data_IF_888319335622
#
_entry.id   IF_888319335622
#
_cell.length_a   1.000
_cell.length_b   1.000
_cell.length_c   1.000
_cell.angle_alpha   90.00
_cell.angle_beta   90.00
_cell.angle_gamma   90.00
#
_symmetry.space_group_name_H-M   'P 1'
#
loop_
_entity.id
_entity.type
_entity.pdbx_description
1 polymer ?
#
# COMPACT_ATOMS: atom_id res chain seq x y z
N UNK A 1 -2.73 12.38 -5.55
CA UNK A 1 -3.16 11.13 -6.03
C UNK A 1 -3.76 10.09 -4.88
N UNK A 2 -4.62 9.00 -4.61
CA UNK A 2 -4.95 8.59 -3.98
C UNK A 2 -4.59 6.88 -3.85
N UNK A 3 -3.74 6.49 -3.16
CA UNK A 3 -3.14 5.03 -3.15
C UNK A 3 -3.31 4.27 -2.23
N UNK A 4 -3.89 2.75 -2.26
CA UNK A 4 -3.82 1.47 -1.69
C UNK A 4 -2.98 0.60 -1.40
N UNK A 5 -2.17 0.64 -0.46
CA UNK A 5 -1.34 -0.74 -0.39
C UNK A 5 -1.79 -1.86 0.48
N UNK A 6 -1.24 -2.77 -0.04
CA UNK A 6 -1.78 -4.18 0.53
C UNK A 6 -0.19 -4.49 1.79
N UNK A 7 -0.65 -4.95 2.43
CA UNK A 7 0.26 -5.44 4.08
C UNK A 7 1.13 -6.48 3.87
N UNK A 8 0.27 -7.77 3.74
CA UNK A 8 1.32 -8.86 3.66
C UNK A 8 1.99 -9.06 2.23
N UNK A 9 3.29 -9.63 2.23
CA UNK A 9 3.70 -9.58 1.22
C UNK A 9 4.03 -8.92 0.08
N UNK A 10 3.85 -7.34 0.74
CA UNK A 10 4.03 -6.32 0.30
C UNK A 10 4.72 -5.12 1.02
N UNK A 11 3.90 -4.51 2.19
CA UNK A 11 5.38 -3.96 2.96
C UNK A 11 5.43 -4.67 4.07
N UNK A 12 5.56 -6.08 4.88
CA UNK A 12 6.05 -7.26 5.47
C UNK A 12 6.28 -8.33 5.01
N UNK A 13 6.75 -9.09 4.88
CA UNK A 13 6.94 -10.59 4.48
C UNK A 13 6.95 -11.31 5.43
N UNK A 14 5.95 -12.12 6.26
CA UNK A 14 6.01 -12.90 7.08
C UNK A 14 6.84 -14.22 7.19
N UNK A 15 7.85 -14.78 8.28
CA UNK A 15 8.84 -15.21 8.58
C UNK A 15 8.64 -16.08 9.71
N UNK A 16 7.68 -17.21 9.95
CA UNK A 16 7.38 -17.76 10.77
C UNK A 16 6.17 -17.01 12.03
N UNK A 17 6.88 -16.78 13.24
CA UNK A 17 5.81 -15.55 13.74
C UNK A 17 6.51 -13.96 13.65
N UNK A 18 7.47 -13.66 12.73
CA UNK A 18 8.07 -13.28 12.44
C UNK A 18 7.73 -12.34 10.98
N UNK A 19 7.74 -10.48 11.18
CA UNK A 19 7.05 -9.93 10.83
C UNK A 19 8.19 -9.31 10.17
N UNK A 20 8.64 -8.60 8.51
CA UNK A 20 10.08 -8.59 8.29
C UNK A 20 9.48 -7.67 7.60
N UNK A 21 9.79 -6.33 7.78
CA UNK A 21 9.58 -4.96 6.62
C UNK A 21 10.39 -5.11 4.76
N UNK A 22 9.83 -4.98 3.92
CA UNK A 22 9.83 -4.90 2.90
C UNK A 22 10.79 -3.74 2.62
N UNK A 23 11.62 -2.82 2.99
CA UNK A 23 12.29 -1.98 3.01
C UNK A 23 12.04 -0.91 1.63
N UNK A 24 11.90 -1.00 0.41
CA UNK A 24 11.53 -0.54 -0.50
C UNK A 24 9.67 -0.08 -0.52
N UNK A 25 9.75 -0.89 -0.23
CA UNK A 25 7.80 -0.25 -0.10
C UNK A 25 7.54 0.54 0.95
N UNK A 26 8.14 0.04 1.56
CA UNK A 26 8.38 1.41 3.37
C UNK A 26 8.70 2.80 2.60
N UNK A 27 9.99 2.75 2.32
CA UNK A 27 10.31 3.82 1.18
C UNK A 27 9.40 4.45 0.51
N UNK A 28 9.00 4.17 -0.40
CA UNK A 28 7.66 4.17 -1.61
C UNK A 28 6.48 4.90 -0.64
N UNK A 29 5.83 4.39 0.36
CA UNK A 29 4.58 4.73 0.86
C UNK A 29 5.64 6.56 1.59
N UNK A 30 6.53 6.17 2.22
CA UNK A 30 7.16 7.73 2.55
C UNK A 30 7.59 8.81 1.34
N UNK A 31 7.67 8.33 0.61
CA UNK A 31 7.83 8.96 -0.57
C UNK A 31 6.88 9.78 -1.31
N UNK A 32 5.78 9.01 -1.38
CA UNK A 32 4.43 9.38 -2.09
C UNK A 32 3.86 10.37 -1.00
N UNK A 33 3.68 9.92 0.65
CA UNK A 33 3.20 10.53 1.58
C UNK A 33 4.23 11.97 1.13
N UNK A 34 5.17 12.40 0.96
CA UNK A 34 5.72 13.27 0.89
C UNK A 34 5.55 14.58 -0.41
N UNK A 35 4.98 13.46 -0.84
CA UNK A 35 4.55 14.52 -2.21
C UNK A 35 3.41 14.55 -2.14
N UNK A 36 2.17 14.49 -1.11
CA UNK A 36 0.84 14.88 -0.89
C UNK A 36 0.07 13.54 -1.20
N UNK A 37 0.56 12.53 -1.24
CA UNK A 37 -0.60 11.56 -1.66
C UNK A 37 -1.45 11.16 -0.43
N UNK A 38 -2.63 10.61 -0.61
CA UNK A 38 -3.50 10.20 0.40
C UNK A 38 -3.37 8.55 0.02
N UNK A 39 -2.70 7.88 1.24
CA UNK A 39 -2.49 6.95 1.39
C UNK A 39 -3.23 5.68 2.60
N UNK A 40 -3.98 4.93 1.86
CA UNK A 40 -4.57 3.56 2.80
C UNK A 40 -3.77 2.59 2.48
N UNK A 41 -3.53 1.62 3.73
CA UNK A 41 -3.55 0.68 3.76
C UNK A 41 -4.21 -0.34 3.90
N UNK A 42 -4.54 -1.50 3.04
CA UNK A 42 -5.81 -3.02 3.35
C UNK A 42 -5.10 -3.54 3.29
N UNK A 43 -5.63 -4.70 3.96
CA UNK A 43 -5.32 -6.26 4.16
C UNK A 43 -6.69 -6.68 4.57
N UNK A 44 -6.46 -8.59 3.92
CA UNK A 44 -7.53 -9.50 3.80
C UNK A 44 -7.54 -9.69 5.61
N UNK A 45 -6.10 -9.11 6.50
CA UNK A 45 -6.83 -8.89 7.70
C UNK A 45 -7.14 -8.01 8.59
N UNK A 46 -7.72 -7.03 8.00
CA UNK A 46 -8.82 -6.36 8.98
C UNK A 46 -8.08 -4.75 9.01
N UNK A 47 -8.42 -3.67 9.04
CA UNK A 47 -7.97 -2.49 9.36
C UNK A 47 -7.35 -2.49 10.45
N UNK A 48 -7.59 -3.00 11.85
CA UNK A 48 -6.79 -3.03 13.12
C UNK A 48 -5.47 -3.85 12.49
N UNK A 49 -5.42 -4.76 11.83
CA UNK A 49 -4.13 -5.30 11.61
C UNK A 49 -3.36 -4.39 11.01
N UNK A 50 -4.46 -3.42 9.78
CA UNK A 50 -3.25 -2.75 9.16
C UNK A 50 -2.45 -1.41 10.46
N UNK A 51 -3.18 -0.96 10.89
CA UNK A 51 -3.00 0.00 11.59
C UNK A 51 -1.71 -1.01 12.73
N UNK A 52 -1.52 -1.69 13.17
CA UNK A 52 -0.72 -2.60 14.09
C UNK A 52 0.63 -2.38 13.55
N UNK A 53 0.06 -2.99 11.60
CA UNK A 53 1.77 -2.92 11.08
C UNK A 53 2.36 -1.49 10.72
N UNK A 54 0.99 -0.56 10.35
CA UNK A 54 1.80 0.56 10.42
C UNK A 54 2.86 1.49 11.99
N UNK A 55 2.25 0.88 12.93
CA UNK A 55 2.56 1.38 13.82
C UNK A 55 4.05 0.54 14.05
N UNK A 56 4.02 -0.58 14.10
CA UNK A 56 5.20 -0.94 14.33
C UNK A 56 6.47 -0.51 13.22
N UNK A 57 6.38 -0.31 11.84
CA UNK A 57 6.74 0.16 10.65
C UNK A 57 7.19 1.66 10.57
N UNK A 58 6.46 2.13 11.60
CA UNK A 58 6.51 4.01 12.40
C UNK A 58 5.89 4.40 10.68
N UNK A 59 5.34 4.23 10.37
CA UNK A 59 4.66 4.86 9.25
C UNK A 59 2.75 5.56 9.32
N UNK A 60 2.50 5.15 10.44
CA UNK A 60 1.08 5.64 10.87
C UNK A 60 1.04 7.00 10.72
N UNK A 61 1.72 8.09 10.33
CA UNK A 61 1.02 9.28 10.20
C UNK A 61 1.42 9.49 8.64
N UNK A 62 1.98 8.67 7.65
CA UNK A 62 2.03 8.62 6.23
C UNK A 62 0.32 8.26 5.93
N UNK A 63 -0.34 7.43 6.73
CA UNK A 63 -1.17 6.70 6.17
C UNK A 63 -2.79 7.62 6.38
N UNK A 64 -3.51 7.44 5.60
CA UNK A 64 -5.21 8.92 5.62
C UNK A 64 -5.94 7.65 6.38
N UNK A 65 -5.32 6.35 6.04
CA UNK A 65 -6.92 5.47 6.80
C UNK A 65 -6.33 3.84 6.77
N UNK A 66 -7.10 3.16 6.99
CA UNK A 66 -6.81 1.51 7.53
C UNK A 66 -8.32 0.85 7.05
N UNK A 67 -8.01 -0.22 6.05
CA UNK A 67 -9.20 -0.96 5.81
C UNK A 67 -8.98 -2.42 5.75
N UNK A 68 -10.04 -2.96 5.74
CA UNK A 68 -10.31 -4.47 5.46
C UNK A 68 -10.42 -4.22 3.98
N UNK A 69 -9.51 -5.65 3.23
CA UNK A 69 -10.19 -5.43 1.94
C UNK A 69 -11.39 -6.13 1.35
N UNK A 70 -12.26 -5.72 0.31
CA UNK A 70 -13.59 -5.94 0.63
C UNK A 70 -13.72 -7.68 -0.31
N UNK A 71 -15.03 -8.53 0.71
CA UNK A 71 -15.12 -9.59 0.01
C UNK A 71 -16.22 -9.42 -0.68
N UNK A 72 -16.58 -8.68 -1.10
CA UNK A 72 -17.42 -8.10 -2.66
C UNK A 72 -16.98 -6.49 -2.49
N UNK A 73 -17.21 -6.06 -4.15
CA UNK A 73 -17.79 -4.61 -4.11
C UNK A 73 -18.52 -4.64 -5.65
N UNK A 74 -19.22 -3.90 -5.24
CA UNK A 74 -20.53 -3.24 -5.98
C UNK A 74 -20.18 -2.14 -6.84
N UNK A 75 -19.65 -2.21 -8.28
CA UNK A 75 -19.68 -1.17 -8.95
C UNK A 75 -19.71 -1.79 -10.85
N UNK A 76 -20.13 -0.57 -11.57
CA UNK A 76 -20.76 -1.22 -12.86
C UNK A 76 -19.42 -0.99 -13.91
N UNK A 77 -18.08 -1.40 -13.16
CA UNK A 77 -17.17 -1.49 -14.04
C UNK A 77 -16.10 -3.01 -12.78
N UNK A 78 -15.36 -3.71 -13.52
CA UNK A 78 -14.32 -4.09 -12.74
C UNK A 78 -13.10 -4.06 -12.90
N UNK A 79 -12.18 -3.83 -11.51
CA UNK A 79 -11.26 -2.65 -11.27
C UNK A 79 -10.36 -2.91 -12.42
N UNK A 80 -10.07 -4.17 -12.87
CA UNK A 80 -9.60 -4.08 -13.92
C UNK A 80 -9.82 -3.31 -15.55
N UNK A 81 -10.68 -2.68 -15.41
CA UNK A 81 -11.73 -1.82 -16.54
C UNK A 81 -11.29 -0.58 -16.40
N UNK A 82 -10.46 0.09 -14.53
CA UNK A 82 -10.54 0.96 -14.22
C UNK A 82 -9.92 2.23 -15.29
N UNK A 83 -9.98 2.80 -15.99
CA UNK A 83 -8.86 3.62 -16.47
C UNK A 83 -7.73 4.13 -15.80
N UNK A 84 -7.76 4.75 -14.87
CA UNK A 84 -6.95 5.77 -14.67
C UNK A 84 -6.22 5.15 -13.27
N UNK A 85 -6.68 3.49 -12.30
CA UNK A 85 -6.13 2.95 -11.72
C UNK A 85 -4.92 2.28 -12.35
N UNK A 86 -3.57 2.00 -11.68
CA UNK A 86 -2.41 0.92 -11.80
C UNK A 86 -2.44 0.48 -10.67
N UNK A 87 -1.69 -0.79 -11.29
CA UNK A 87 -1.29 -1.89 -10.19
C UNK A 87 0.23 -1.96 -10.40
N UNK A 88 1.12 -2.04 -9.32
CA UNK A 88 2.34 -1.86 -9.36
C UNK A 88 2.86 -2.93 -8.11
N UNK A 89 3.55 -4.05 -8.20
CA UNK A 89 3.84 -4.94 -7.75
C UNK A 89 4.93 -4.38 -6.87
N UNK A 90 5.16 -5.12 -5.51
CA UNK A 90 6.58 -4.59 -4.64
C UNK A 90 7.79 -4.47 -5.39
N UNK A 91 8.00 -5.61 -6.23
CA UNK A 91 9.16 -5.16 -6.79
C UNK A 91 8.95 -4.82 -7.91
N UNK A 92 8.56 -3.24 -8.65
CA UNK A 92 8.53 -2.65 -9.40
C UNK A 92 8.30 -0.91 -8.94
N UNK A 93 8.10 -1.07 -7.19
CA UNK A 93 8.20 0.33 -6.74
C UNK A 93 8.95 1.16 -7.47
N UNK A 94 10.39 0.70 -7.00
CA UNK A 94 11.61 1.79 -7.60
C UNK A 94 11.23 2.53 -9.15
N UNK A 95 10.63 1.01 -10.11
CA UNK A 95 10.54 1.50 -11.08
C UNK A 95 9.75 2.66 -11.51
N UNK A 96 8.88 2.19 -10.85
CA UNK A 96 7.08 2.81 -10.89
C UNK A 96 7.74 4.72 -10.17
N UNK A 97 8.44 4.77 -9.10
CA UNK A 97 9.01 6.06 -9.06
C UNK A 97 9.91 6.62 -9.62
N UNK A 98 10.93 5.87 -10.54
CA UNK A 98 11.63 6.49 -11.60
C UNK A 98 10.82 7.32 -12.79
N UNK A 99 9.56 6.10 -12.81
CA UNK A 99 9.04 6.81 -14.29
C UNK A 99 7.99 8.26 -13.96
N UNK A 100 7.77 8.11 -12.70
CA UNK A 100 7.13 9.26 -12.19
C UNK A 100 8.09 11.09 -12.26
N UNK A 101 9.83 10.31 -11.47
CA UNK A 101 10.18 11.32 -11.51
C UNK A 101 10.65 11.83 -12.95
N UNK A 102 10.49 11.59 -13.85
CA UNK A 102 10.55 11.92 -15.60
C UNK A 102 9.54 12.93 -16.01
N UNK A 103 8.54 12.87 -15.08
CA UNK A 103 7.45 13.64 -16.17
C UNK A 103 7.01 14.94 -14.90
#
# INVERSE_FOLDING_TARGET
MTIFVDVDDTLVRSVGAKRIPIPEVVACVRRYHAQGATIYLWSSGGAGYCREIATELGIVECCSGFLAKPDLYIDDQAVAEWRYCRHVYPSQVNVDNESQGKT
#
